data_IF_033754463029
#
_entry.id   IF_033754463029
#
_cell.length_a   1.000
_cell.length_b   1.000
_cell.length_c   1.000
_cell.angle_alpha   90.00
_cell.angle_beta   90.00
_cell.angle_gamma   90.00
#
_symmetry.space_group_name_H-M   'P 1'
#
loop_
_entity.id
_entity.type
_entity.pdbx_description
1 polymer ?
#
# COMPACT_ATOMS: atom_id res chain seq x y z
N UNK A 1 17.47 11.88 -6.89
CA UNK A 1 16.86 11.84 -6.21
C UNK A 1 15.15 11.89 -6.11
N UNK A 2 14.82 11.82 -7.40
CA UNK A 2 13.59 11.66 -7.97
C UNK A 2 12.96 10.54 -7.97
N UNK A 3 13.46 9.21 -7.91
CA UNK A 3 13.64 7.85 -7.45
C UNK A 3 13.34 7.44 -6.33
N UNK A 4 14.24 8.17 -5.59
CA UNK A 4 14.20 8.02 -3.79
C UNK A 4 12.83 8.82 -3.17
N UNK A 5 12.40 9.81 -3.89
CA UNK A 5 10.93 10.37 -3.73
C UNK A 5 9.69 9.48 -4.09
N UNK A 6 9.76 8.93 -5.38
CA UNK A 6 8.97 8.38 -5.85
C UNK A 6 8.45 7.32 -4.81
N UNK A 7 9.72 6.30 -4.56
CA UNK A 7 10.01 5.00 -3.62
C UNK A 7 8.76 5.68 -2.08
N UNK A 8 9.73 6.57 -1.74
CA UNK A 8 8.68 6.86 -0.52
C UNK A 8 7.76 7.41 -0.86
N UNK A 9 7.16 8.03 -1.88
CA UNK A 9 5.32 8.05 -2.08
C UNK A 9 4.87 6.54 -1.87
N UNK A 10 5.55 6.18 -2.43
CA UNK A 10 4.96 4.47 -2.68
C UNK A 10 4.56 3.74 -1.45
N UNK A 11 5.71 3.67 -0.62
CA UNK A 11 5.64 3.07 0.68
C UNK A 11 4.38 3.91 1.47
N UNK A 12 4.30 4.93 1.16
CA UNK A 12 3.30 6.08 1.97
C UNK A 12 2.02 5.30 1.27
N UNK A 13 1.48 5.34 0.30
CA UNK A 13 0.07 5.50 -0.57
C UNK A 13 0.13 3.56 -0.15
N UNK A 14 1.07 2.95 -0.68
CA UNK A 14 1.15 1.26 -0.31
C UNK A 14 0.51 0.99 1.32
N UNK A 15 1.12 1.69 2.26
CA UNK A 15 0.75 1.80 3.92
C UNK A 15 -0.74 2.38 3.58
N UNK A 16 -1.13 3.08 2.83
CA UNK A 16 -2.92 3.36 3.20
C UNK A 16 -3.55 2.80 2.19
N UNK A 17 -3.17 2.04 1.01
CA UNK A 17 -3.86 0.83 0.28
C UNK A 17 -3.84 -0.33 1.58
N UNK A 18 -2.98 -0.93 2.40
CA UNK A 18 -3.39 -1.90 3.58
C UNK A 18 -4.68 -1.36 4.34
N UNK A 19 -3.95 0.09 4.66
CA UNK A 19 -5.85 0.45 5.46
C UNK A 19 -7.29 0.70 4.62
N UNK A 20 -7.18 0.69 3.62
CA UNK A 20 -8.15 0.81 2.63
C UNK A 20 -8.46 -0.44 2.58
N UNK A 21 -7.89 -1.77 2.35
CA UNK A 21 -7.88 -3.30 2.06
C UNK A 21 -8.92 -3.54 3.54
N UNK A 22 -8.24 -3.60 5.00
CA UNK A 22 -9.25 -3.76 5.88
C UNK A 22 -9.99 -3.12 6.23
N UNK A 23 -10.22 -1.52 5.92
CA UNK A 23 -11.50 -1.12 5.92
C UNK A 23 -12.52 -1.74 5.07
N UNK A 24 -12.31 -1.67 4.06
CA UNK A 24 -13.38 -2.36 3.32
C UNK A 24 -13.94 -3.70 3.55
N UNK A 25 -13.32 -4.70 3.90
CA UNK A 25 -13.70 -5.67 4.97
C UNK A 25 -14.54 -5.61 5.90
N UNK A 26 -14.08 -4.74 7.15
CA UNK A 26 -14.72 -4.76 8.57
C UNK A 26 -16.31 -3.50 8.07
N UNK A 27 -16.13 -2.91 6.77
CA UNK A 27 -17.43 -1.64 6.85
C UNK A 27 -17.28 -0.77 7.39
N UNK A 28 -15.70 -0.33 7.76
CA UNK A 28 -15.55 1.15 8.39
C UNK A 28 -15.51 2.25 7.03
N UNK A 29 -15.72 3.08 8.02
CA UNK A 29 -15.32 4.72 7.11
C UNK A 29 -14.08 4.55 6.65
N UNK A 30 -13.63 4.33 4.98
CA UNK A 30 -12.59 4.71 4.10
C UNK A 30 -11.35 5.83 5.25
N UNK A 31 -12.23 6.91 4.71
CA UNK A 31 -11.55 8.25 5.32
C UNK A 31 -11.68 8.85 6.61
N UNK A 32 -12.49 7.62 7.50
CA UNK A 32 -12.88 8.81 8.59
C UNK A 32 -12.68 7.24 10.19
N UNK A 33 -11.64 7.69 11.07
CA UNK A 33 -10.75 7.31 11.60
C UNK A 33 -9.52 6.55 11.65
N UNK A 34 -8.63 6.45 13.24
CA UNK A 34 -7.42 6.58 13.42
C UNK A 34 -7.04 4.65 13.02
N UNK A 35 -5.63 4.51 12.51
CA UNK A 35 -5.25 2.99 12.75
C UNK A 35 -5.16 3.01 13.72
N UNK A 36 -6.01 1.00 13.77
CA UNK A 36 -5.91 0.42 15.50
C UNK A 36 -5.16 -0.63 14.93
N UNK A 37 -4.47 -1.23 16.02
CA UNK A 37 -4.13 -3.01 15.50
C UNK A 37 -5.29 -3.72 15.70
N UNK A 38 -5.66 -4.83 14.76
CA UNK A 38 -7.05 -5.50 14.74
C UNK A 38 -7.15 -6.43 16.08
N UNK A 39 -6.14 -6.76 17.17
CA UNK A 39 -6.30 -7.69 18.09
C UNK A 39 -6.34 -6.70 19.11
N UNK A 40 -5.90 -5.86 19.67
CA UNK A 40 -5.88 -4.77 20.95
C UNK A 40 -6.63 -3.70 20.84
N UNK A 41 -7.12 -3.32 19.55
CA UNK A 41 -7.88 -1.92 19.42
C UNK A 41 -7.05 -1.00 19.75
N UNK A 42 -5.76 -0.53 20.16
CA UNK A 42 -4.82 -0.03 20.51
C UNK A 42 -4.79 1.11 19.50
N UNK A 43 -4.87 2.52 19.87
CA UNK A 43 -4.78 3.29 18.33
C UNK A 43 -3.84 3.28 18.15
N UNK A 44 -2.27 3.16 16.52
CA UNK A 44 -1.18 3.42 16.38
C UNK A 44 -0.89 4.91 16.16
N UNK A 45 0.41 4.96 17.03
CA UNK A 45 0.93 6.16 16.87
C UNK A 45 1.67 6.35 15.65
N UNK A 46 2.02 7.43 15.26
CA UNK A 46 3.19 7.74 13.58
C UNK A 46 4.06 6.71 13.67
N UNK A 47 4.83 6.48 14.27
CA UNK A 47 5.76 5.49 14.49
C UNK A 47 5.77 4.60 14.23
N UNK A 48 4.37 3.89 14.44
CA UNK A 48 3.86 2.32 14.23
C UNK A 48 3.15 2.58 12.49
N UNK A 49 3.23 3.50 12.41
CA UNK A 49 2.86 3.50 11.33
C UNK A 49 3.71 4.09 9.69
N UNK A 50 5.35 4.27 10.65
CA UNK A 50 6.31 4.03 9.54
C UNK A 50 6.36 2.64 8.76
N UNK A 51 6.08 3.32 6.91
CA UNK A 51 6.28 1.84 6.72
C UNK A 51 7.57 1.01 6.67
N UNK A 52 6.97 -0.65 6.53
CA UNK A 52 8.37 -1.13 6.36
C UNK A 52 8.83 -1.40 8.00
N UNK A 53 9.62 -0.37 8.16
CA UNK A 53 10.63 0.19 8.93
C UNK A 53 10.29 -0.41 10.79
N UNK A 54 8.47 0.06 10.65
CA UNK A 54 8.06 0.00 11.55
C UNK A 54 7.89 -1.70 12.28
N UNK A 55 7.84 -2.32 11.10
CA UNK A 55 7.01 -3.73 11.18
C UNK A 55 8.64 -4.78 10.95
N UNK A 56 9.57 -4.56 10.81
CA UNK A 56 10.99 -4.93 10.63
C UNK A 56 11.34 -4.47 12.09
N UNK A 57 11.04 -3.04 12.54
CA UNK A 57 11.80 -2.98 14.15
C UNK A 57 11.35 -3.83 15.04
N UNK A 58 9.86 -4.14 14.79
CA UNK A 58 8.84 -4.61 15.54
C UNK A 58 9.03 -6.14 15.28
N UNK A 59 9.69 -6.59 14.46
CA UNK A 59 10.17 -8.62 14.02
C UNK A 59 8.55 -8.93 13.84
N UNK A 60 7.89 -7.66 13.02
CA UNK A 60 6.22 -8.34 12.91
C UNK A 60 5.27 -8.77 13.77
N UNK A 61 5.66 -8.26 14.76
CA UNK A 61 4.92 -7.86 15.75
C UNK A 61 3.96 -6.47 16.53
N UNK A 62 2.92 -6.59 16.92
CA UNK A 62 2.13 -5.25 17.23
C UNK A 62 3.11 -4.62 18.70
N UNK A 63 3.47 -3.29 18.83
CA UNK A 63 4.31 -3.09 20.12
C UNK A 63 3.37 -3.10 21.23
N UNK A 64 2.33 -3.33 21.31
CA UNK A 64 1.55 -3.24 22.61
C UNK A 64 0.81 -4.83 22.73
N UNK A 65 0.22 -5.34 21.81
CA UNK A 65 -0.06 -7.04 22.15
C UNK A 65 1.02 -8.11 21.67
N UNK A 66 2.23 -7.31 21.19
CA UNK A 66 3.03 -8.39 20.83
C UNK A 66 1.90 -9.89 19.61
N UNK A 67 1.12 -9.61 19.40
CA UNK A 67 0.45 -10.05 18.27
C UNK A 67 0.90 -10.07 17.10
N UNK A 68 1.51 -11.36 15.89
CA UNK A 68 1.58 -10.98 14.86
C UNK A 68 1.07 -10.39 14.02
N UNK A 69 1.76 -9.71 12.81
CA UNK A 69 1.50 -8.69 11.38
C UNK A 69 1.59 -9.18 10.75
N UNK A 70 0.49 -9.64 9.61
CA UNK A 70 0.61 -10.40 8.28
C UNK A 70 2.07 -10.07 7.77
N UNK A 71 2.66 -10.59 7.08
CA UNK A 71 3.86 -10.45 6.17
C UNK A 71 2.85 -9.46 4.96
N UNK A 72 1.64 -9.50 4.73
CA UNK A 72 1.07 -8.61 3.68
C UNK A 72 1.49 -7.17 3.93
N UNK A 73 1.40 -6.82 4.91
CA UNK A 73 1.24 -5.39 4.95
C UNK A 73 3.04 -4.87 4.53
N UNK A 74 3.98 -5.25 4.85
CA UNK A 74 5.20 -4.73 3.75
C UNK A 74 5.72 -5.20 2.67
N UNK A 75 5.03 -6.11 2.37
CA UNK A 75 4.83 -6.82 1.12
C UNK A 75 3.62 -5.36 -0.20
N UNK A 76 3.26 -5.64 0.10
CA UNK A 76 1.68 -4.53 -0.54
C UNK A 76 2.81 -3.08 -0.52
N UNK A 77 3.14 -2.48 0.81
CA UNK A 77 3.91 -1.41 1.16
C UNK A 77 5.19 -1.35 0.27
N UNK A 78 5.94 -2.16 -0.13
CA UNK A 78 7.36 -2.56 -1.15
C UNK A 78 6.76 -2.73 -2.21
N UNK A 79 5.76 -3.87 -2.82
CA UNK A 79 5.36 -3.79 -4.11
C UNK A 79 5.24 -2.35 -4.62
N UNK A 80 4.07 -1.20 -3.93
CA UNK A 80 3.44 -0.10 -4.07
C UNK A 80 4.71 0.82 -4.66
N UNK A 81 5.74 0.65 -4.37
CA UNK A 81 6.79 1.70 -3.40
C UNK A 81 7.73 1.21 -4.99
N UNK A 82 7.86 -0.13 -5.54
CA UNK A 82 8.59 -1.07 -6.44
C UNK A 82 8.23 -0.69 -8.12
N UNK A 83 6.62 -1.03 -7.70
CA UNK A 83 5.84 -0.65 -9.16
C UNK A 83 5.57 0.73 -9.40
N UNK A 84 5.74 1.85 -8.44
CA UNK A 84 5.44 3.21 -8.79
C UNK A 84 6.80 3.47 -9.21
N UNK A 85 8.37 3.01 -8.84
CA UNK A 85 9.45 3.73 -9.28
C UNK A 85 9.47 2.63 -10.90
N UNK A 86 8.91 1.69 -11.23
CA UNK A 86 9.25 0.95 -12.27
C UNK A 86 8.37 1.85 -13.44
N UNK A 87 7.01 2.25 -12.30
CA UNK A 87 6.41 3.19 -14.26
C UNK A 87 7.00 3.94 -14.28
N UNK A 88 7.78 5.27 -13.20
CA UNK A 88 8.41 5.89 -14.13
C UNK A 88 9.39 5.77 -14.62
N UNK A 89 10.15 4.45 -14.44
CA UNK A 89 11.55 4.44 -15.34
C UNK A 89 11.12 3.78 -16.64
N UNK A 90 9.58 3.64 -16.88
CA UNK A 90 9.07 2.90 -17.68
C UNK A 90 8.53 4.19 -19.22
N UNK A 91 7.99 5.11 -18.34
CA UNK A 91 6.98 5.84 -18.88
C UNK A 91 7.80 7.04 -19.15
N UNK A 92 8.23 7.79 -17.93
CA UNK A 92 9.13 9.44 -18.05
C UNK A 92 10.71 9.21 -18.63
N UNK A 93 11.50 8.20 -17.35
CA UNK A 93 12.46 8.39 -17.94
C UNK A 93 13.30 8.26 -19.03
N UNK A 94 13.12 7.80 -20.18
CA UNK A 94 13.13 7.44 -21.70
C UNK A 94 12.10 8.74 -22.65
N UNK A 95 12.26 9.70 -21.88
CA UNK A 95 11.11 10.58 -22.73
C UNK A 95 12.29 11.63 -22.85
N UNK A 96 12.98 11.81 -23.59
CA UNK A 96 13.66 13.45 -23.76
C UNK A 96 12.92 14.60 -23.58
N UNK A 97 11.73 14.82 -24.31
CA UNK A 97 10.82 16.28 -23.95
C UNK A 97 9.38 15.63 -23.00
N UNK A 98 9.68 15.65 -21.76
CA UNK A 98 8.42 15.37 -20.54
C UNK A 98 7.56 16.57 -21.34
N UNK A 99 6.50 15.82 -21.87
CA UNK A 99 4.72 16.61 -22.09
C UNK A 99 3.93 16.70 -20.45
N UNK A 100 3.38 17.72 -20.74
CA UNK A 100 2.25 17.45 -19.59
C UNK A 100 1.02 15.98 -19.92
N UNK A 101 1.37 15.30 -21.11
CA UNK A 101 0.77 14.33 -21.64
C UNK A 101 1.22 13.39 -20.56
N UNK A 102 2.75 13.23 -20.76
CA UNK A 102 3.34 11.79 -20.21
C UNK A 102 3.20 11.66 -18.56
N UNK A 103 3.37 13.21 -18.01
CA UNK A 103 2.92 13.32 -16.84
C UNK A 103 1.40 12.82 -16.20
N UNK A 104 0.62 13.18 -17.17
CA UNK A 104 -1.14 12.33 -16.94
C UNK A 104 -1.01 11.14 -17.20
N UNK A 105 -0.28 10.39 -18.31
CA UNK A 105 -0.01 8.89 -18.20
C UNK A 105 0.54 8.27 -16.96
N UNK A 106 1.54 9.12 -16.57
CA UNK A 106 2.10 8.52 -15.30
C UNK A 106 1.27 8.22 -13.82
N UNK A 107 0.41 9.94 -14.05
CA UNK A 107 -0.97 9.74 -12.80
C UNK A 107 -1.94 8.99 -12.99
N UNK A 108 -2.22 8.59 -14.23
CA UNK A 108 -3.14 7.37 -14.50
C UNK A 108 -2.69 6.09 -13.99
N UNK A 109 -1.52 5.71 -14.97
CA UNK A 109 -0.72 5.02 -14.06
C UNK A 109 -0.86 4.30 -12.36
N UNK A 110 -0.04 5.55 -11.60
CA UNK A 110 -0.37 5.09 -10.61
C UNK A 110 -1.77 5.00 -9.63
N UNK A 111 -2.87 5.47 -10.15
CA UNK A 111 -4.10 5.78 -9.67
C UNK A 111 -4.09 4.06 -10.42
N UNK A 112 -4.28 3.53 -11.26
CA UNK A 112 -4.90 2.26 -12.17
C UNK A 112 -3.99 1.40 -11.08
N UNK A 113 -2.65 1.15 -10.82
CA UNK A 113 -2.00 0.17 -10.40
C UNK A 113 -2.47 0.61 -8.73
N UNK A 114 -2.70 1.21 -8.12
CA UNK A 114 -3.49 1.36 -6.55
C UNK A 114 -4.45 0.43 -6.18
N UNK A 115 -5.57 0.91 -7.34
CA UNK A 115 -6.70 0.22 -7.42
C UNK A 115 -6.54 -1.46 -7.74
N UNK A 116 -5.53 -1.89 -9.00
CA UNK A 116 -5.34 -3.57 -8.88
C UNK A 116 -4.71 -3.90 -7.71
N UNK A 117 -3.73 -2.97 -6.97
CA UNK A 117 -3.27 -3.52 -5.84
C UNK A 117 -4.18 -4.60 -4.90
N UNK A 118 -5.73 -2.85 -4.40
CA UNK A 118 -6.57 -3.50 -3.44
C UNK A 118 -7.03 -4.53 -3.58
N UNK A 119 -7.68 -4.42 -5.44
CA UNK A 119 -8.45 -5.65 -5.77
C UNK A 119 -7.77 -6.82 -5.78
N UNK A 120 -6.46 -6.99 -6.50
CA UNK A 120 -5.55 -8.02 -6.19
C UNK A 120 -5.35 -8.63 -4.71
N UNK A 121 -5.11 -7.70 -4.07
CA UNK A 121 -4.80 -8.00 -2.27
C UNK A 121 -6.07 -9.04 -1.52
N UNK A 122 -7.00 -8.15 -1.76
CA UNK A 122 -8.59 -8.65 -1.22
C UNK A 122 -9.21 -9.49 -1.84
N UNK A 123 -9.50 -9.91 -3.19
CA UNK A 123 -9.23 -10.94 -3.75
C UNK A 123 -9.14 -12.32 -2.89
N UNK A 124 -7.30 -12.08 -3.14
CA UNK A 124 -6.21 -13.47 -2.83
C UNK A 124 -6.79 -13.31 -1.21
N UNK A 125 -7.55 -12.33 -0.40
CA UNK A 125 -7.43 -12.73 1.44
C UNK A 125 -9.29 -13.15 1.32
N UNK A 126 -10.44 -13.06 0.70
CA UNK A 126 -11.53 -13.09 0.47
C UNK A 126 -12.15 -14.09 -0.39
N UNK A 127 -11.44 -14.54 -1.38
CA UNK A 127 -11.79 -15.42 -2.11
C UNK A 127 -12.94 -15.05 -3.63
N UNK A 128 -13.37 -13.85 -3.70
CA UNK A 128 -14.27 -13.38 -4.46
C UNK A 128 -14.28 -13.98 -5.88
N UNK A 129 -13.28 -14.21 -6.38
CA UNK A 129 -13.00 -14.13 -7.95
C UNK A 129 -12.78 -15.65 -8.16
N UNK A 130 -12.56 -16.47 -7.46
CA UNK A 130 -11.96 -18.20 -7.07
C UNK A 130 -13.33 -19.20 -6.96
N UNK A 131 -14.31 -18.63 -5.72
CA UNK A 131 -15.43 -18.94 -5.77
C UNK A 131 -16.21 -19.16 -6.66
N UNK A 132 -16.06 -18.08 -7.60
CA UNK A 132 -17.21 -18.53 -8.65
C UNK A 132 -16.80 -19.39 -9.89
N UNK A 133 -15.90 -19.53 -9.87
CA UNK A 133 -15.03 -21.11 -11.15
C UNK A 133 -14.79 -21.52 -10.30
N UNK A 134 -14.70 -22.39 -8.79
CA UNK A 134 -14.62 -23.65 -8.58
C UNK A 134 -16.35 -23.96 -8.88
#
# INVERSE_FOLDING_TARGET
MIYLFIFILGLIIGSFLNAVIYRMHSGDSIVKGHSHCPQCQHQLGVKDLIPVFSWLWLRGKCRYCQAKISWQYPLVELATAILFVLGYFVLVAPVVMVSFIVWLSYLYYLIAISFLIVIFVFDHQHGLILDVVS
#
